data_IF_001665641283
#
_entry.id   IF_001665641283
#
_cell.length_a   1.000
_cell.length_b   1.000
_cell.length_c   1.000
_cell.angle_alpha   90.00
_cell.angle_beta   90.00
_cell.angle_gamma   90.00
#
_symmetry.space_group_name_H-M   'P 1'
#
loop_
_entity.id
_entity.type
_entity.pdbx_description
1 polymer ?
#
# COMPACT_ATOMS: atom_id res chain seq x y z
N UNK A 1 26.84 15.72 -2.05
CA UNK A 1 26.55 14.78 -1.83
C UNK A 1 27.55 13.86 -1.47
N UNK A 2 27.35 12.94 -0.59
CA UNK A 2 28.16 12.14 0.04
C UNK A 2 29.38 11.73 -0.85
N UNK A 3 30.51 11.92 -0.08
CA UNK A 3 31.76 11.31 -0.44
C UNK A 3 31.25 9.42 -0.84
N UNK A 4 32.54 8.83 -1.92
CA UNK A 4 32.53 7.46 -1.88
C UNK A 4 32.83 6.70 -0.89
N UNK A 5 33.23 7.16 0.39
CA UNK A 5 33.74 6.70 1.65
C UNK A 5 32.51 6.77 2.35
N UNK A 6 31.82 7.78 2.73
CA UNK A 6 30.51 8.21 3.33
C UNK A 6 29.51 7.27 2.88
N UNK A 7 29.53 6.98 1.51
CA UNK A 7 28.47 6.09 0.79
C UNK A 7 29.02 4.61 0.93
N UNK A 8 29.83 4.19 1.07
CA UNK A 8 30.46 2.71 1.71
C UNK A 8 30.19 2.53 3.42
N UNK A 9 30.51 3.43 4.06
CA UNK A 9 30.05 3.29 4.88
C UNK A 9 28.34 3.58 5.44
N UNK A 10 27.53 4.40 5.04
CA UNK A 10 26.52 4.10 5.23
C UNK A 10 25.42 2.83 4.49
N UNK A 11 26.00 2.41 3.46
CA UNK A 11 26.19 0.97 2.87
C UNK A 11 25.99 -0.06 3.87
N UNK A 12 27.22 -0.06 4.21
CA UNK A 12 27.52 -1.09 5.14
C UNK A 12 27.02 -1.00 6.51
N UNK A 13 26.63 -0.03 6.93
CA UNK A 13 25.84 0.42 8.54
C UNK A 13 24.27 -0.06 8.03
N UNK A 14 23.68 0.56 6.94
CA UNK A 14 22.35 0.59 6.82
C UNK A 14 22.27 -1.80 6.63
N UNK A 15 23.19 -2.31 5.62
CA UNK A 15 22.88 -3.74 5.91
C UNK A 15 23.26 -4.40 7.02
N UNK A 16 24.33 -3.64 7.68
CA UNK A 16 23.99 -4.50 9.47
C UNK A 16 23.04 -3.93 10.64
N UNK A 17 22.60 -3.09 9.72
CA UNK A 17 21.74 -3.02 11.13
C UNK A 17 19.59 -3.42 10.42
N UNK A 18 20.13 -3.86 9.27
CA UNK A 18 18.77 -4.70 8.77
C UNK A 18 18.81 -5.66 8.74
N UNK A 19 19.81 -6.40 9.28
CA UNK A 19 19.59 -7.89 9.58
C UNK A 19 19.85 -8.12 11.49
N UNK A 20 20.75 -7.44 12.07
CA UNK A 20 20.78 -7.19 13.67
C UNK A 20 19.55 -6.54 14.23
N UNK A 21 19.12 -5.34 13.86
CA UNK A 21 18.35 -4.35 14.56
C UNK A 21 19.02 -3.87 15.54
N UNK A 22 20.35 -4.33 15.24
CA UNK A 22 20.75 -3.17 16.76
C UNK A 22 21.72 -1.91 16.24
N UNK A 23 21.87 -1.45 16.94
CA UNK A 23 22.71 0.18 16.71
C UNK A 23 24.28 -0.08 16.36
N UNK A 24 24.81 -0.02 15.27
CA UNK A 24 25.82 -0.46 14.90
C UNK A 24 27.33 0.64 15.17
N UNK A 25 27.93 -0.43 15.56
CA UNK A 25 29.47 0.50 16.06
C UNK A 25 30.41 0.48 15.25
N UNK A 26 31.74 1.46 14.87
CA UNK A 26 32.81 1.55 14.01
C UNK A 26 33.18 0.23 14.31
N UNK A 27 33.57 -0.58 14.94
CA UNK A 27 34.16 -1.58 15.48
C UNK A 27 33.85 -2.69 14.59
N UNK A 28 32.56 -2.64 14.72
CA UNK A 28 31.61 -3.98 13.56
C UNK A 28 32.05 -3.57 12.35
N UNK A 29 31.63 -2.54 11.72
CA UNK A 29 32.10 -2.24 10.32
C UNK A 29 34.05 -2.38 10.11
N UNK A 30 34.81 -1.72 10.96
CA UNK A 30 36.07 -2.11 10.44
C UNK A 30 36.80 -3.53 10.00
N UNK A 31 35.77 -4.89 10.84
CA UNK A 31 35.63 -5.87 10.72
C UNK A 31 35.39 -6.65 9.27
N UNK A 32 34.48 -5.66 8.51
CA UNK A 32 34.08 -6.22 7.04
C UNK A 32 35.76 -6.20 6.24
N UNK A 33 35.78 -6.89 5.76
CA UNK A 33 37.11 -7.34 4.91
C UNK A 33 36.99 -6.19 3.39
N UNK A 34 35.94 -6.09 3.23
CA UNK A 34 35.29 -4.86 2.12
C UNK A 34 35.28 -3.56 2.42
N UNK A 35 34.91 -3.26 3.72
CA UNK A 35 36.08 -1.83 3.98
C UNK A 35 37.14 -1.08 4.25
N UNK A 36 38.03 -2.07 4.12
CA UNK A 36 39.84 -1.47 4.58
C UNK A 36 40.16 -0.24 5.41
N UNK A 37 39.04 0.55 6.31
CA UNK A 37 38.92 1.45 7.07
C UNK A 37 39.80 0.92 8.54
N UNK A 38 40.13 1.94 9.00
CA UNK A 38 40.05 1.93 10.52
C UNK A 38 38.92 2.33 11.58
N UNK A 39 38.89 1.88 12.42
CA UNK A 39 37.60 2.04 13.29
C UNK A 39 37.63 3.43 13.56
N UNK A 40 38.94 4.04 13.65
CA UNK A 40 39.00 5.48 14.61
C UNK A 40 38.13 6.73 12.83
N UNK A 41 38.82 5.47 12.04
CA UNK A 41 38.21 6.41 10.55
C UNK A 41 36.77 6.75 10.83
N UNK A 42 36.37 5.28 10.46
CA UNK A 42 34.82 4.81 10.13
C UNK A 42 33.97 5.56 11.60
N UNK A 43 34.94 6.09 12.29
CA UNK A 43 33.75 7.00 13.63
C UNK A 43 33.65 7.96 13.21
N UNK A 44 35.15 8.77 12.68
CA UNK A 44 34.81 10.46 12.35
C UNK A 44 33.72 10.43 10.63
N UNK A 45 33.72 9.50 10.09
CA UNK A 45 32.58 9.45 9.05
C UNK A 45 31.28 9.26 9.22
N UNK A 46 30.89 8.24 10.63
CA UNK A 46 29.87 8.23 10.87
C UNK A 46 29.25 9.14 11.87
N UNK A 47 30.25 10.01 12.55
CA UNK A 47 29.53 11.54 13.28
C UNK A 47 29.58 12.47 12.03
N UNK A 48 30.05 12.71 10.69
CA UNK A 48 29.69 13.49 9.83
C UNK A 48 28.69 12.78 9.16
N UNK A 49 28.53 11.67 8.87
CA UNK A 49 27.21 11.27 8.90
C UNK A 49 25.85 11.49 9.77
N UNK A 50 26.22 11.30 10.67
CA UNK A 50 24.81 11.93 11.48
C UNK A 50 24.80 13.15 11.62
N UNK A 51 26.13 14.09 11.47
CA UNK A 51 25.69 15.38 11.66
C UNK A 51 24.57 16.05 10.14
N UNK A 52 25.23 15.47 8.83
CA UNK A 52 24.30 15.24 8.00
C UNK A 52 22.77 15.21 8.02
N UNK A 53 22.79 14.41 8.96
CA UNK A 53 21.59 13.98 8.92
C UNK A 53 21.16 12.12 8.27
N UNK A 54 21.91 11.47 7.89
CA UNK A 54 21.85 10.08 7.14
C UNK A 54 22.05 9.14 8.71
N UNK A 55 22.45 9.62 9.76
CA UNK A 55 22.23 8.37 10.62
C UNK A 55 21.66 9.26 11.93
N UNK A 56 20.93 8.36 12.91
CA UNK A 56 20.98 8.72 14.14
C UNK A 56 21.67 8.10 15.24
N UNK A 57 21.84 8.31 16.70
CA UNK A 57 22.15 8.10 17.88
C UNK A 57 21.00 7.49 18.61
N UNK A 58 20.52 6.49 18.62
CA UNK A 58 19.57 6.07 19.50
C UNK A 58 19.58 6.58 21.55
N UNK A 59 20.81 6.17 21.78
CA UNK A 59 21.56 6.88 23.05
C UNK A 59 22.84 6.58 23.10
N UNK A 60 23.61 7.25 23.98
CA UNK A 60 24.57 8.40 24.14
C UNK A 60 26.02 7.69 24.16
N UNK A 61 25.86 6.24 24.52
CA UNK A 61 26.71 5.16 24.46
C UNK A 61 26.47 4.31 23.18
N UNK A 62 25.50 4.40 22.58
CA UNK A 62 25.11 2.99 21.16
C UNK A 62 25.72 3.51 19.94
N UNK A 63 25.43 2.44 19.38
CA UNK A 63 26.29 2.68 17.43
C UNK A 63 25.27 3.80 17.11
N UNK A 64 25.47 3.81 15.99
CA UNK A 64 24.59 4.43 15.05
C UNK A 64 23.29 3.55 14.21
N UNK A 65 22.59 4.13 13.80
CA UNK A 65 21.29 3.62 13.57
C UNK A 65 20.96 4.56 12.08
N UNK A 66 20.35 4.03 10.76
CA UNK A 66 20.26 5.08 9.67
C UNK A 66 18.54 5.72 9.56
N UNK A 67 18.82 6.99 9.73
CA UNK A 67 17.96 7.76 9.93
C UNK A 67 16.49 7.27 8.66
N UNK A 68 15.87 8.06 8.50
CA UNK A 68 14.64 8.22 7.29
C UNK A 68 15.41 8.82 6.05
N UNK A 69 16.29 9.59 6.36
CA UNK A 69 17.09 10.21 5.04
C UNK A 69 18.18 9.61 4.85
N UNK A 70 18.62 8.58 5.74
CA UNK A 70 19.98 7.48 5.29
C UNK A 70 19.19 6.53 4.97
N UNK A 71 18.16 5.84 5.07
CA UNK A 71 17.27 4.58 4.32
C UNK A 71 16.86 5.21 2.87
N UNK A 72 16.59 6.89 2.74
CA UNK A 72 16.07 7.01 1.21
C UNK A 72 17.60 6.97 0.63
N UNK A 73 18.19 7.70 1.10
CA UNK A 73 19.90 7.63 0.02
C UNK A 73 20.26 6.29 0.02
N UNK A 74 20.01 5.54 0.60
CA UNK A 74 20.59 3.78 0.34
C UNK A 74 19.45 3.31 -0.51
N UNK A 75 18.11 3.62 -0.56
CA UNK A 75 17.66 3.11 -1.42
C UNK A 75 17.45 3.73 -3.13
N UNK A 76 17.98 5.15 -3.07
CA UNK A 76 17.74 5.99 -4.34
C UNK A 76 19.24 5.55 -5.13
N UNK A 77 20.32 5.59 -4.28
CA UNK A 77 21.67 5.44 -4.82
C UNK A 77 22.37 3.88 -4.62
N UNK A 78 22.28 3.28 -3.53
CA UNK A 78 22.86 2.09 -2.59
C UNK A 78 22.57 0.76 -3.48
N UNK A 79 20.95 0.36 -3.61
CA UNK A 79 20.58 -0.56 -3.49
C UNK A 79 20.65 -1.42 -4.71
N UNK A 80 21.36 -3.18 -4.37
CA UNK A 80 21.50 -4.13 -4.84
C UNK A 80 20.22 -5.12 -5.75
N UNK A 81 20.45 -5.14 -6.65
CA UNK A 81 19.11 -5.75 -7.20
C UNK A 81 19.68 -7.41 -6.50
N UNK A 82 17.91 -8.25 -5.55
CA UNK A 82 18.48 -9.03 -4.74
C UNK A 82 18.70 -10.60 -6.01
N UNK A 83 19.81 -11.70 -6.13
CA UNK A 83 19.60 -12.77 -7.15
C UNK A 83 18.89 -13.73 -6.28
N UNK A 84 17.90 -14.05 -6.77
CA UNK A 84 16.79 -15.37 -6.73
C UNK A 84 17.40 -16.34 -6.30
N UNK A 85 17.30 -17.26 -5.15
CA UNK A 85 18.27 -18.86 -5.16
C UNK A 85 16.82 -19.57 -5.98
N UNK A 86 17.40 -20.85 -5.77
CA UNK A 86 16.69 -22.00 -6.98
C UNK A 86 15.15 -22.26 -6.13
N UNK A 87 15.35 -22.09 -4.63
CA UNK A 87 13.98 -22.16 -4.11
C UNK A 87 13.09 -21.16 -4.41
N UNK A 88 13.81 -19.69 -4.44
CA UNK A 88 13.01 -18.53 -3.97
C UNK A 88 12.02 -18.67 -6.12
N UNK A 89 12.87 -19.34 -6.89
CA UNK A 89 12.33 -19.53 -8.19
C UNK A 89 11.99 -20.05 -8.61
N UNK A 90 12.08 -21.27 -7.64
CA UNK A 90 10.87 -22.42 -7.91
C UNK A 90 9.57 -22.38 -7.27
N UNK A 91 9.51 -21.32 -6.66
CA UNK A 91 7.98 -20.83 -5.81
C UNK A 91 7.22 -20.07 -6.71
N UNK A 92 8.42 -18.93 -7.12
CA UNK A 92 7.73 -18.07 -8.19
C UNK A 92 7.29 -19.02 -9.63
N UNK A 93 8.30 -19.49 -10.24
CA UNK A 93 7.61 -20.50 -11.29
C UNK A 93 6.44 -20.93 -11.42
N UNK A 94 6.29 -21.73 -10.06
CA UNK A 94 4.97 -22.56 -9.40
C UNK A 94 3.82 -21.59 -9.57
N UNK A 95 4.24 -20.30 -9.05
CA UNK A 95 2.69 -19.76 -8.97
C UNK A 95 2.04 -19.26 -10.66
N UNK A 96 3.14 -18.88 -11.39
CA UNK A 96 2.27 -19.03 -12.86
C UNK A 96 2.44 -20.00 -13.89
N UNK A 97 2.96 -21.31 -13.39
CA UNK A 97 2.75 -22.47 -14.32
C UNK A 97 1.23 -22.94 -14.06
N UNK A 98 0.04 -22.61 -13.39
CA UNK A 98 -1.23 -23.32 -13.31
C UNK A 98 -2.19 -22.76 -14.38
N UNK A 99 -1.80 -23.07 -15.40
CA UNK A 99 -3.12 -22.45 -16.13
C UNK A 99 -4.66 -22.26 -16.12
N UNK A 100 -5.07 -22.89 -14.76
CA UNK A 100 -6.32 -23.31 -14.79
C UNK A 100 -7.19 -22.45 -13.80
N UNK A 101 -5.99 -20.86 -13.13
CA UNK A 101 -6.59 -19.79 -11.91
C UNK A 101 -7.67 -18.94 -12.31
N UNK A 102 -8.38 -18.66 -12.18
CA UNK A 102 -9.17 -17.79 -12.32
C UNK A 102 -8.65 -16.44 -11.67
N UNK A 103 -8.73 -15.03 -12.40
CA UNK A 103 -7.97 -13.73 -12.27
C UNK A 103 -7.61 -13.88 -10.83
N UNK A 104 -9.34 -13.49 -9.94
CA UNK A 104 -8.93 -13.70 -8.30
C UNK A 104 -8.03 -14.32 -7.50
N UNK A 105 -7.97 -15.69 -8.00
CA UNK A 105 -7.09 -16.54 -7.46
C UNK A 105 -5.70 -16.66 -7.77
N UNK A 106 -5.03 -15.85 -8.90
CA UNK A 106 -3.53 -15.50 -9.19
C UNK A 106 -3.39 -14.30 -8.24
N UNK A 107 -4.12 -12.98 -8.25
CA UNK A 107 -3.94 -12.08 -7.13
C UNK A 107 -4.12 -12.51 -5.98
N UNK A 108 -4.76 -12.96 -5.17
CA UNK A 108 -4.77 -13.90 -4.03
C UNK A 108 -3.76 -14.74 -3.70
N UNK A 109 -3.20 -15.37 -4.66
CA UNK A 109 -1.78 -16.60 -4.45
C UNK A 109 -0.67 -15.12 -4.44
N UNK A 110 -0.61 -14.58 -5.14
CA UNK A 110 0.45 -13.25 -5.72
C UNK A 110 0.57 -12.59 -3.99
N UNK A 111 -0.17 -12.14 -3.44
CA UNK A 111 -0.79 -11.36 -2.01
C UNK A 111 0.57 -12.58 -1.10
N UNK A 112 -0.21 -13.81 -1.21
CA UNK A 112 -0.15 -15.01 -0.42
C UNK A 112 1.80 -15.41 -0.88
N UNK A 113 2.08 -15.63 -1.73
CA UNK A 113 3.85 -15.57 -2.26
C UNK A 113 4.67 -14.83 -1.80
N UNK A 114 4.25 -13.30 -2.12
CA UNK A 114 4.53 -12.42 -1.80
C UNK A 114 5.17 -12.58 -0.13
N UNK A 115 4.52 -12.24 0.99
CA UNK A 115 4.29 -12.63 1.93
C UNK A 115 4.93 -13.55 2.20
N UNK A 116 5.04 -14.36 1.74
CA UNK A 116 6.05 -15.80 2.50
C UNK A 116 7.66 -15.36 1.77
N UNK A 117 7.91 -15.04 1.16
CA UNK A 117 9.37 -14.72 0.02
C UNK A 117 9.64 -13.42 0.92
N UNK A 118 8.80 -12.45 1.41
CA UNK A 118 9.45 -11.09 2.39
C UNK A 118 9.25 -11.16 3.38
N UNK A 119 8.51 -12.30 4.06
CA UNK A 119 8.22 -12.17 5.45
C UNK A 119 7.84 -10.97 6.30
N UNK A 120 6.94 -10.28 5.22
CA UNK A 120 6.21 -8.67 5.16
C UNK A 120 4.42 -9.04 4.75
N UNK A 121 3.84 -7.79 5.66
CA UNK A 121 2.33 -7.52 5.44
C UNK A 121 2.50 -7.59 3.66
N UNK A 122 1.74 -8.29 2.94
CA UNK A 122 1.44 -7.50 1.67
C UNK A 122 0.11 -7.15 1.19
N UNK A 123 -0.29 -6.64 0.68
CA UNK A 123 -1.55 -6.34 0.02
C UNK A 123 -1.50 -6.11 -1.86
N UNK A 124 -2.28 -6.37 -2.08
CA UNK A 124 -2.32 -6.67 -3.40
C UNK A 124 -3.63 -6.06 -3.71
N UNK A 125 -3.74 -4.93 -4.58
CA UNK A 125 -5.21 -4.49 -5.18
C UNK A 125 -5.64 -5.04 -6.82
N UNK A 126 -6.94 -5.61 -6.24
CA UNK A 126 -7.54 -6.38 -7.44
C UNK A 126 -7.73 -5.58 -9.20
N UNK A 127 -7.80 -6.15 -10.32
CA UNK A 127 -7.68 -5.08 -11.65
C UNK A 127 -8.89 -4.68 -11.70
N UNK A 128 -10.08 -5.04 -10.56
CA UNK A 128 -11.09 -4.30 -11.11
C UNK A 128 -11.50 -2.29 -10.23
N UNK A 129 -10.81 -2.36 -9.37
CA UNK A 129 -10.86 -1.00 -8.38
C UNK A 129 -10.01 -0.04 -9.09
N UNK A 130 -9.63 -0.10 -10.43
CA UNK A 130 -8.97 0.93 -10.94
C UNK A 130 -10.15 0.99 -12.57
N UNK A 131 -10.26 0.46 -12.96
CA UNK A 131 -11.38 0.05 -14.44
C UNK A 131 -12.50 0.50 -14.12
N UNK A 132 -13.16 0.12 -13.03
CA UNK A 132 -14.80 0.63 -12.73
C UNK A 132 -14.47 1.86 -12.23
N UNK A 133 -15.24 2.71 -13.79
CA UNK A 133 -15.56 4.08 -13.50
C UNK A 133 -16.70 4.26 -13.47
N UNK A 134 -17.61 5.26 -12.42
CA UNK A 134 -18.98 5.35 -12.16
C UNK A 134 -20.07 5.92 -13.34
N UNK A 135 -20.45 5.08 -14.09
CA UNK A 135 -21.56 5.47 -15.22
C UNK A 135 -22.54 5.85 -14.60
N UNK A 136 -23.26 5.20 -13.80
CA UNK A 136 -24.74 5.65 -13.01
C UNK A 136 -25.31 5.42 -12.22
N UNK A 137 -25.33 6.13 -11.09
CA UNK A 137 -26.24 5.71 -9.62
C UNK A 137 -27.90 5.60 -9.62
N UNK A 138 -28.32 4.84 -9.42
CA UNK A 138 -29.85 4.99 -9.28
C UNK A 138 -30.62 4.02 -7.68
N UNK A 139 -31.04 4.76 -7.29
CA UNK A 139 -31.83 4.74 -6.12
C UNK A 139 -33.45 4.34 -6.09
N UNK A 140 -34.18 3.45 -6.03
CA UNK A 140 -35.11 2.98 -6.27
C UNK A 140 -35.58 2.64 -4.72
N UNK A 141 -37.60 3.29 -4.55
CA UNK A 141 -37.67 3.29 -3.10
C UNK A 141 -38.38 2.06 -3.12
N UNK A 142 -38.55 1.19 -2.47
CA UNK A 142 -39.13 -0.29 -2.22
C UNK A 142 -40.76 0.09 -1.35
N UNK A 143 -40.45 0.79 -0.22
CA UNK A 143 -41.41 1.23 0.42
C UNK A 143 -40.76 2.34 1.88
N UNK A 144 -41.15 2.91 2.70
CA UNK A 144 -40.99 4.44 3.45
C UNK A 144 -39.79 4.35 4.20
N UNK A 145 -39.41 2.81 4.31
CA UNK A 145 -38.10 2.42 5.33
C UNK A 145 -37.22 1.75 4.14
N UNK A 146 -37.34 0.97 3.04
CA UNK A 146 -35.95 0.46 2.28
C UNK A 146 -36.27 1.20 1.16
N UNK A 147 -34.65 1.04 0.36
CA UNK A 147 -34.60 1.16 -1.11
C UNK A 147 -33.12 0.61 -1.46
N UNK A 148 -33.38 0.08 -2.66
CA UNK A 148 -32.47 -0.19 -3.73
C UNK A 148 -31.74 0.47 -4.17
N UNK A 149 -30.18 0.48 -3.84
CA UNK A 149 -29.53 1.62 -4.61
C UNK A 149 -28.63 0.24 -5.76
N UNK A 150 -28.38 0.60 -7.02
CA UNK A 150 -28.23 0.34 -7.79
C UNK A 150 -27.32 0.97 -8.36
N UNK A 151 -25.93 0.90 -8.53
CA UNK A 151 -24.17 1.56 -9.54
C UNK A 151 -24.38 0.68 -10.73
N UNK A 152 -23.81 1.40 -11.34
CA UNK A 152 -23.68 0.94 -13.04
C UNK A 152 -22.15 1.71 -13.21
N UNK A 153 -21.29 0.83 -13.96
CA UNK A 153 -20.44 1.29 -13.93
C UNK A 153 -19.91 1.28 -15.80
N UNK A 154 -19.24 1.95 -16.24
CA UNK A 154 -18.69 1.75 -17.06
C UNK A 154 -18.45 0.69 -17.90
N UNK A 155 -17.62 -0.18 -17.52
CA UNK A 155 -17.28 -1.88 -17.57
C UNK A 155 -18.78 -2.57 -18.28
N UNK A 156 -19.99 -2.22 -17.88
CA UNK A 156 -21.27 -2.74 -17.33
C UNK A 156 -21.85 -3.50 -16.26
N UNK A 157 -20.57 -3.62 -15.43
CA UNK A 157 -21.09 -3.85 -14.21
C UNK A 157 -21.80 -3.07 -13.29
N UNK A 158 -22.70 -4.26 -12.82
CA UNK A 158 -24.76 -3.66 -12.19
C UNK A 158 -24.31 -3.98 -10.81
N UNK A 159 -23.97 -3.11 -9.40
CA UNK A 159 -23.85 -3.82 -8.43
C UNK A 159 -25.61 -3.26 -7.99
N UNK A 160 -25.86 -3.82 -6.85
CA UNK A 160 -27.41 -3.23 -6.17
C UNK A 160 -27.34 -4.05 -4.56
N UNK A 161 -27.61 -3.22 -3.96
CA UNK A 161 -27.49 -3.17 -1.94
C UNK A 161 -28.86 -2.53 -1.84
N UNK A 162 -29.61 -3.23 -0.31
CA UNK A 162 -30.73 -2.57 -0.09
C UNK A 162 -30.02 -1.94 1.16
N UNK A 163 -30.92 -0.70 1.24
CA UNK A 163 -30.27 0.21 1.69
C UNK A 163 -31.60 0.60 3.01
N UNK A 164 -31.35 1.25 4.32
CA UNK A 164 -32.39 1.54 4.98
C UNK A 164 -32.70 3.20 5.44
N UNK A 165 -33.96 3.13 4.48
CA UNK A 165 -33.88 4.86 4.36
C UNK A 165 -34.16 5.31 5.95
N UNK A 166 -33.86 6.55 6.32
CA UNK A 166 -34.19 7.10 7.30
C UNK A 166 -35.53 8.16 7.31
N UNK A 167 -36.22 8.01 8.33
CA UNK A 167 -37.77 8.38 8.72
C UNK A 167 -37.28 10.20 8.70
N UNK A 168 -38.65 10.02 7.60
CA UNK A 168 -38.69 11.54 6.80
C UNK A 168 -38.08 12.12 5.72
N UNK A 169 -37.34 11.09 5.08
CA UNK A 169 -36.76 11.38 3.39
C UNK A 169 -38.10 10.30 2.68
N UNK A 170 -38.49 11.58 1.87
CA UNK A 170 -39.08 11.46 0.51
C UNK A 170 -38.59 11.42 -0.87
N UNK A 171 -39.17 10.27 -1.56
CA UNK A 171 -39.28 10.21 -3.01
C UNK A 171 -38.23 11.19 -3.79
N UNK A 172 -38.76 12.76 -3.89
CA UNK A 172 -38.15 13.52 -4.19
C UNK A 172 -37.00 14.18 -3.54
N UNK A 173 -36.61 13.84 -2.46
CA UNK A 173 -35.20 14.32 -1.91
C UNK A 173 -34.20 13.06 -2.23
N UNK A 174 -34.85 11.75 -2.44
CA UNK A 174 -33.56 10.78 -3.11
C UNK A 174 -33.49 11.01 -4.31
N UNK A 175 -34.41 11.39 -5.20
CA UNK A 175 -34.16 11.60 -6.74
C UNK A 175 -33.34 12.80 -6.59
N UNK A 176 -33.73 14.47 -6.06
CA UNK A 176 -32.68 15.22 -6.01
C UNK A 176 -31.46 14.76 -5.84
N UNK A 177 -31.12 13.88 -4.52
CA UNK A 177 -29.56 13.29 -4.37
C UNK A 177 -29.26 12.63 -5.54
N UNK A 178 -29.78 11.79 -6.26
CA UNK A 178 -29.05 10.87 -7.34
C UNK A 178 -29.11 11.83 -8.50
N UNK A 179 -29.73 12.75 -8.48
CA UNK A 179 -29.50 13.71 -9.68
C UNK A 179 -27.79 14.45 -9.57
N UNK A 180 -27.95 14.67 -8.21
CA UNK A 180 -26.67 15.85 -7.77
C UNK A 180 -25.42 14.36 -7.96
N UNK A 181 -25.39 13.68 -7.60
CA UNK A 181 -24.39 12.59 -7.37
C UNK A 181 -24.08 12.02 -8.66
N UNK A 182 -25.33 11.72 -9.58
CA UNK A 182 -24.81 11.54 -11.36
C UNK A 182 -24.12 12.92 -11.80
N UNK A 183 -24.38 14.02 -11.75
CA UNK A 183 -23.86 14.91 -12.44
C UNK A 183 -22.29 15.67 -11.65
N UNK A 184 -21.74 14.78 -10.41
CA UNK A 184 -20.65 15.18 -9.98
C UNK A 184 -20.08 14.17 -10.11
N UNK A 185 -20.59 12.92 -10.09
CA UNK A 185 -19.55 11.42 -9.81
C UNK A 185 -19.71 10.69 -10.90
N UNK A 186 -20.07 10.86 -11.96
CA UNK A 186 -20.11 10.45 -13.33
C UNK A 186 -18.77 10.50 -13.60
N UNK A 187 -18.21 9.36 -14.23
CA UNK A 187 -16.63 9.06 -14.66
C UNK A 187 -15.30 9.24 -13.81
N UNK A 188 -16.00 9.49 -12.73
CA UNK A 188 -14.90 9.30 -11.35
C UNK A 188 -14.79 7.67 -10.87
N UNK A 189 -13.34 7.49 -11.03
CA UNK A 189 -13.28 5.60 -10.35
C UNK A 189 -13.77 5.66 -9.71
N UNK A 190 -14.50 4.29 -8.92
CA UNK A 190 -15.23 3.80 -7.91
C UNK A 190 -14.59 3.70 -6.71
N UNK A 191 -13.52 3.65 -6.45
CA UNK A 191 -12.36 4.13 -5.49
C UNK A 191 -12.16 5.59 -4.89
N UNK A 192 -12.51 6.52 -6.04
CA UNK A 192 -12.37 7.81 -5.51
C UNK A 192 -13.52 8.26 -5.16
N UNK A 193 -14.50 7.41 -5.44
CA UNK A 193 -16.52 7.94 -5.37
C UNK A 193 -16.18 9.00 -3.77
N UNK A 194 -16.17 7.99 -2.74
CA UNK A 194 -16.32 8.17 -1.31
C UNK A 194 -15.69 9.69 -1.06
N UNK A 195 -14.03 10.03 -1.60
CA UNK A 195 -13.54 11.34 -1.23
C UNK A 195 -14.19 12.31 -1.94
N UNK A 196 -14.66 12.25 -3.22
CA UNK A 196 -15.12 12.95 -3.84
C UNK A 196 -16.45 13.36 -3.28
N UNK A 197 -17.53 12.41 -3.20
CA UNK A 197 -18.59 12.48 -2.12
C UNK A 197 -18.51 13.72 -1.33
N UNK A 198 -17.38 13.47 -0.31
CA UNK A 198 -17.22 14.33 0.92
C UNK A 198 -16.39 15.52 0.64
N UNK A 199 -16.04 15.69 -0.73
CA UNK A 199 -15.01 17.03 -0.82
C UNK A 199 -16.12 18.08 -1.92
N UNK A 200 -17.01 17.90 -2.85
CA UNK A 200 -17.92 17.81 -3.91
C UNK A 200 -19.13 18.46 -3.02
N UNK A 201 -19.99 17.32 -2.40
CA UNK A 201 -21.43 17.16 -1.72
C UNK A 201 -21.63 17.95 -0.87
N UNK A 202 -20.28 17.63 0.44
CA UNK A 202 -20.78 18.17 1.27
C UNK A 202 -20.84 19.79 1.87
N UNK A 203 -20.24 20.47 0.72
CA UNK A 203 -20.03 22.05 0.69
C UNK A 203 -21.83 22.34 0.57
N UNK A 204 -22.18 21.86 -0.40
CA UNK A 204 -23.54 21.87 -1.23
C UNK A 204 -24.87 21.15 -0.51
N UNK A 205 -24.78 20.30 0.50
CA UNK A 205 -25.26 19.81 1.01
C UNK A 205 -25.44 20.41 2.22
N UNK A 206 -24.89 21.08 3.20
CA UNK A 206 -24.92 21.55 4.47
C UNK A 206 -25.84 22.58 4.50
N UNK A 207 -26.33 23.10 3.29
CA UNK A 207 -27.65 23.74 2.94
C UNK A 207 -28.94 23.73 2.83
N UNK A 208 -29.12 22.55 3.16
CA UNK A 208 -30.12 21.72 2.32
C UNK A 208 -31.37 20.53 3.57
N UNK A 209 -30.41 20.40 4.64
CA UNK A 209 -31.16 19.15 5.27
C UNK A 209 -30.17 18.46 6.40
N UNK A 210 -30.78 18.55 7.88
CA UNK A 210 -29.82 17.16 8.91
C UNK A 210 -30.35 15.92 8.46
N UNK A 211 -31.13 15.73 7.37
CA UNK A 211 -31.25 13.97 6.90
C UNK A 211 -30.68 13.87 6.01
N UNK A 212 -29.70 14.83 5.52
CA UNK A 212 -28.36 14.69 4.56
C UNK A 212 -27.29 13.96 4.60
N UNK A 213 -27.15 13.87 5.97
CA UNK A 213 -25.91 13.04 6.45
C UNK A 213 -25.89 11.53 6.51
N UNK A 214 -27.32 11.56 6.91
CA UNK A 214 -27.56 9.75 7.03
C UNK A 214 -27.92 8.90 5.64
N UNK A 215 -28.20 10.07 4.40
CA UNK A 215 -28.33 9.48 3.38
C UNK A 215 -26.42 9.38 2.59
N UNK A 216 -25.98 10.14 2.79
CA UNK A 216 -24.26 10.13 2.56
C UNK A 216 -23.35 9.07 3.18
N UNK A 217 -23.80 8.93 5.04
CA UNK A 217 -23.49 7.48 5.36
C UNK A 217 -23.97 6.50 4.84
N UNK A 218 -25.22 6.12 3.87
CA UNK A 218 -25.88 5.19 3.93
C UNK A 218 -25.53 4.65 2.49
N UNK A 219 -24.79 5.66 1.27
CA UNK A 219 -24.19 5.40 0.54
C UNK A 219 -22.19 5.12 0.80
N UNK A 220 -22.06 6.20 1.58
CA UNK A 220 -20.43 5.52 2.41
C UNK A 220 -20.62 3.95 2.46
N UNK A 221 -21.38 3.52 3.15
CA UNK A 221 -21.40 2.01 3.74
C UNK A 221 -21.51 1.28 2.45
N UNK A 222 -22.20 1.66 1.40
CA UNK A 222 -22.60 0.52 -0.08
C UNK A 222 -21.25 1.04 -0.93
N UNK A 223 -20.55 1.84 -1.02
CA UNK A 223 -19.09 2.34 -1.30
C UNK A 223 -18.52 1.16 -0.78
N UNK A 224 -18.05 1.23 0.38
CA UNK A 224 -16.58 0.59 1.38
C UNK A 224 -17.03 -0.88 1.24
N UNK A 225 -18.29 -1.73 1.19
CA UNK A 225 -18.07 -2.70 1.07
C UNK A 225 -18.07 -3.60 -0.20
N UNK A 226 -18.25 -2.43 -1.42
CA UNK A 226 -17.09 -2.73 -2.50
C UNK A 226 -15.56 -2.66 -3.17
N UNK A 227 -15.25 -1.97 -2.18
CA UNK A 227 -13.50 -1.73 -1.53
C UNK A 227 -12.67 -3.28 -0.72
N UNK A 228 -13.75 -4.13 -0.39
CA UNK A 228 -13.61 -5.26 0.90
C UNK A 228 -13.39 -6.21 -0.43
N UNK A 229 -14.29 -6.73 -1.12
CA UNK A 229 -13.90 -7.74 -2.31
C UNK A 229 -12.79 -7.81 -2.98
N UNK A 230 -11.62 -6.65 -3.13
CA UNK A 230 -10.80 -6.35 -3.80
C UNK A 230 -9.70 -6.07 -3.09
N UNK A 231 -9.21 -6.47 -2.06
CA UNK A 231 -8.20 -6.24 -0.97
C UNK A 231 -7.79 -7.37 -0.53
N UNK A 232 -6.67 -7.98 -1.55
CA UNK A 232 -6.06 -9.21 -0.99
C UNK A 232 -4.94 -8.95 0.29
N UNK A 233 -5.22 -9.22 1.47
CA UNK A 233 -4.20 -8.85 2.23
C UNK A 233 -3.74 -10.22 2.86
N UNK A 234 -2.40 -10.65 2.84
CA UNK A 234 -1.43 -11.35 3.47
C UNK A 234 -0.75 -10.45 4.57
N UNK A 235 -0.31 -12.09 5.93
CA UNK A 235 0.31 -11.60 6.54
C UNK A 235 0.81 -10.51 7.77
N UNK A 236 -0.55 -9.90 7.78
CA UNK A 236 -0.69 -8.80 9.00
C UNK A 236 -0.30 -9.33 10.06
N UNK A 237 -0.04 -10.45 10.58
CA UNK A 237 0.16 -10.64 11.88
C UNK A 237 2.06 -10.96 11.14
N UNK A 238 3.00 -10.83 10.86
CA UNK A 238 4.22 -10.53 10.43
C UNK A 238 4.47 -9.64 11.09
N UNK A 239 3.83 -8.29 10.92
CA UNK A 239 4.50 -7.41 11.61
C UNK A 239 4.44 -7.41 13.34
N UNK A 240 3.70 -8.66 13.65
CA UNK A 240 4.14 -8.88 15.50
C UNK A 240 5.27 -9.13 15.34
N UNK A 241 5.68 -10.16 14.12
CA UNK A 241 7.45 -10.81 14.74
C UNK A 241 8.36 -9.77 14.53
N UNK A 242 8.13 -8.65 14.12
CA UNK A 242 9.48 -7.46 13.83
C UNK A 242 9.67 -6.51 15.23
N UNK A 243 11.07 -6.82 15.47
CA UNK A 243 11.43 -6.07 16.81
C UNK A 243 11.02 -4.47 17.07
N UNK A 244 10.80 -3.74 16.47
CA UNK A 244 10.13 -2.13 15.98
C UNK A 244 9.27 -2.43 16.50
N UNK A 245 8.05 -3.44 16.61
CA UNK A 245 6.35 -3.69 16.73
C UNK A 245 6.51 -4.07 18.16
N UNK A 246 7.08 -4.05 19.34
CA UNK A 246 6.79 -4.55 20.58
C UNK A 246 5.87 -3.56 21.31
N UNK A 247 5.48 -2.54 20.91
CA UNK A 247 4.40 -1.83 21.64
C UNK A 247 3.24 -2.25 21.01
N UNK A 248 2.33 -2.82 21.78
CA UNK A 248 0.83 -3.51 21.73
C UNK A 248 0.16 -2.44 21.16
N UNK A 249 0.30 -0.84 21.73
CA UNK A 249 -0.74 0.08 20.87
C UNK A 249 -0.55 0.74 19.57
N UNK A 250 0.91 0.73 19.50
CA UNK A 250 1.48 0.56 17.91
C UNK A 250 0.84 -0.28 17.25
N UNK A 251 0.91 -1.47 17.10
CA UNK A 251 0.70 -3.03 16.82
C UNK A 251 -1.38 -2.84 16.37
N UNK A 252 -1.72 -2.28 17.71
CA UNK A 252 -2.99 -2.17 17.21
C UNK A 252 -3.44 -0.98 16.42
N UNK A 253 -2.99 -0.23 16.64
CA UNK A 253 -3.13 0.94 15.61
C UNK A 253 -3.12 0.52 13.71
N UNK A 254 -1.72 -0.22 13.43
CA UNK A 254 -1.65 -0.83 12.16
C UNK A 254 -2.39 -2.03 11.81
N UNK A 255 -2.96 -2.69 12.59
CA UNK A 255 -3.86 -3.34 12.97
C UNK A 255 -5.47 -3.30 12.08
N UNK A 256 -5.39 -2.34 13.12
CA UNK A 256 -6.76 -1.58 12.42
C UNK A 256 -6.90 -0.98 11.55
N UNK A 257 -5.52 -0.18 10.96
CA UNK A 257 -5.95 0.58 9.68
C UNK A 257 -5.44 -1.09 8.93
N UNK A 258 -4.83 -1.73 8.56
CA UNK A 258 -5.15 -3.25 8.07
C UNK A 258 -6.51 -3.68 7.79
N UNK A 259 -7.27 -3.68 8.68
CA UNK A 259 -8.54 -4.24 8.49
C UNK A 259 -9.68 -2.92 7.45
N UNK A 260 -8.99 -2.63 7.43
CA UNK A 260 -9.81 -0.73 6.88
C UNK A 260 -9.07 -1.07 5.35
N UNK A 261 -10.09 -1.74 4.39
CA UNK A 261 -9.99 -1.83 3.34
C UNK A 261 -10.12 -0.42 2.59
N UNK A 262 -10.79 0.38 2.52
CA UNK A 262 -10.83 1.98 1.90
C UNK A 262 -9.41 2.64 2.27
N UNK A 263 -9.07 2.77 3.51
CA UNK A 263 -7.74 2.97 4.39
C UNK A 263 -6.69 2.40 3.22
N UNK A 264 -6.68 0.79 3.05
CA UNK A 264 -5.67 0.21 2.43
C UNK A 264 -5.59 1.17 0.82
N UNK A 265 -6.67 0.96 0.15
CA UNK A 265 -6.76 1.72 -1.18
C UNK A 265 -6.56 3.37 -1.26
N UNK A 266 -6.23 4.04 0.15
CA UNK A 266 -5.86 4.95 -0.14
C UNK A 266 -4.26 5.02 -0.19
N UNK A 267 -3.61 3.89 0.93
CA UNK A 267 -1.90 3.87 1.32
C UNK A 267 -1.60 3.30 0.50
N UNK A 268 -2.37 2.45 -0.39
CA UNK A 268 -1.38 1.67 -1.61
C UNK A 268 -0.98 2.72 -2.98
N UNK A 269 -1.99 3.56 -2.95
CA UNK A 269 -2.22 5.00 -4.08
C UNK A 269 -2.96 4.47 -5.01
N UNK A 270 -3.04 5.30 -5.96
CA UNK A 270 -3.46 5.03 -7.75
C UNK A 270 -2.16 4.42 -8.36
N UNK A 271 -2.38 3.53 -9.07
CA UNK A 271 -1.40 2.89 -10.30
C UNK A 271 -0.75 4.27 -10.49
N UNK A 272 -0.02 4.85 -10.68
CA UNK A 272 1.03 5.58 -10.75
C UNK A 272 2.24 4.56 -11.77
N UNK A 273 2.31 4.77 -12.91
CA UNK A 273 3.73 3.79 -13.35
C UNK A 273 4.99 3.95 -12.60
N UNK A 274 4.89 2.86 -12.80
CA UNK A 274 6.34 2.08 -11.75
C UNK A 274 6.55 1.87 -10.24
N UNK A 275 7.78 1.78 -9.96
CA UNK A 275 7.80 1.75 -8.22
C UNK A 275 7.84 2.81 -7.36
N UNK A 276 7.14 2.70 -6.72
CA UNK A 276 7.03 3.91 -5.52
C UNK A 276 7.29 3.25 -4.30
N UNK A 277 8.21 4.00 -3.35
CA UNK A 277 8.89 3.59 -1.88
C UNK A 277 8.28 4.74 -1.23
N UNK A 278 7.98 4.24 -0.15
CA UNK A 278 8.15 5.62 0.85
C UNK A 278 8.35 5.24 2.23
N UNK A 279 9.22 5.92 2.99
CA UNK A 279 9.98 5.52 3.95
C UNK A 279 9.51 6.53 5.53
N UNK A 280 9.54 5.49 6.67
CA UNK A 280 9.06 6.12 8.07
C UNK A 280 8.59 7.23 7.78
N UNK A 281 9.12 8.57 7.65
CA UNK A 281 8.00 9.61 8.17
C UNK A 281 7.52 10.67 6.73
N UNK A 282 7.85 9.88 6.15
CA UNK A 282 7.16 9.65 4.44
C UNK A 282 6.07 9.61 4.01
N UNK A 283 5.68 8.71 5.10
CA UNK A 283 4.33 8.28 5.23
C UNK A 283 3.48 9.37 6.11
N UNK A 284 2.22 9.58 5.42
CA UNK A 284 1.46 10.57 6.15
C UNK A 284 0.31 9.91 7.29
N UNK A 285 0.36 9.02 7.34
CA UNK A 285 -0.09 8.41 9.05
C UNK A 285 0.30 8.24 10.06
N UNK A 286 0.04 8.62 10.86
CA UNK A 286 0.79 8.26 12.26
C UNK A 286 0.98 6.75 12.31
N UNK A 287 0.19 5.68 12.76
CA UNK A 287 0.04 4.46 12.63
C UNK A 287 1.53 4.16 12.09
N UNK A 288 1.83 4.29 10.54
CA UNK A 288 3.03 4.11 10.11
C UNK A 288 4.06 4.88 9.46
N UNK A 289 4.14 5.59 10.56
CA UNK A 289 5.67 6.37 10.50
C UNK A 289 6.49 5.76 10.86
N UNK A 290 6.84 4.50 11.82
CA UNK A 290 7.70 3.56 11.28
C UNK A 290 7.69 2.79 10.71
N UNK A 291 7.10 2.62 9.55
CA UNK A 291 6.84 1.68 8.49
C UNK A 291 7.33 2.23 7.79
N UNK A 292 7.48 1.64 5.82
CA UNK A 292 7.82 1.80 4.79
C UNK A 292 7.25 0.84 4.26
N UNK A 293 6.82 1.35 2.86
CA UNK A 293 5.21 1.13 2.03
C UNK A 293 6.23 1.16 0.43
N UNK A 294 6.56 -0.36 0.13
CA UNK A 294 6.63 -0.42 -1.65
C UNK A 294 5.49 -0.32 -1.90
N UNK A 295 5.28 0.03 -2.92
CA UNK A 295 4.43 -0.16 -4.09
C UNK A 295 4.88 -0.41 -5.71
N UNK A 296 4.05 -1.60 -6.70
CA UNK A 296 4.30 -1.28 -8.17
C UNK A 296 2.76 -1.55 -8.50
N UNK A 297 2.97 -1.35 -9.85
CA UNK A 297 1.50 -1.71 -10.45
C UNK A 297 1.52 -2.85 -11.63
N UNK A 298 0.57 -3.40 -11.83
CA UNK A 298 0.85 -4.67 -12.62
C UNK A 298 -0.41 -4.02 -13.48
N UNK A 299 -0.27 -4.66 -15.38
CA UNK A 299 -1.03 -4.17 -16.00
C UNK A 299 -2.20 -5.50 -16.77
N UNK A 300 -3.19 -4.98 -17.43
CA UNK A 300 -3.39 -5.77 -18.72
C UNK A 300 -3.14 -4.74 -19.87
N UNK A 301 -2.66 -5.54 -21.34
CA UNK A 301 -2.52 -4.83 -22.41
C UNK A 301 -1.75 -3.25 -22.32
N UNK A 302 -0.55 -3.26 -21.59
CA UNK A 302 -0.35 -1.85 -21.34
C UNK A 302 -1.23 -0.89 -20.54
N UNK A 303 -1.96 -1.43 -19.72
CA UNK A 303 -2.43 -0.49 -19.35
C UNK A 303 -3.08 -0.68 -17.63
N UNK A 304 -2.65 0.03 -16.47
CA UNK A 304 -2.21 -0.27 -15.11
C UNK A 304 -3.48 -0.45 -14.51
N UNK A 305 -4.08 -1.99 -13.69
CA UNK A 305 -5.01 -2.40 -13.44
C UNK A 305 -5.19 -2.75 -12.10
N UNK A 306 -3.82 -3.03 -11.54
CA UNK A 306 -3.90 -2.59 -10.26
C UNK A 306 -2.67 -2.48 -9.53
N UNK A 307 -2.49 -2.68 -8.35
CA UNK A 307 -1.41 -2.88 -7.21
C UNK A 307 -0.81 -3.75 -6.45
N UNK A 308 0.50 -3.91 -6.52
CA UNK A 308 0.94 -4.80 -5.59
C UNK A 308 1.59 -4.42 -4.52
N UNK A 309 1.53 -4.23 -3.20
CA UNK A 309 2.63 -3.59 -2.15
C UNK A 309 2.67 -4.34 -0.73
N UNK A 310 3.87 -3.97 -0.38
CA UNK A 310 4.43 -4.57 1.24
C UNK A 310 4.38 -3.34 2.02
N UNK A 311 3.97 -3.69 3.64
CA UNK A 311 4.41 -3.13 4.39
C UNK A 311 4.92 -3.50 5.00
N UNK A 312 6.17 -2.91 5.68
CA UNK A 312 6.94 -3.50 6.74
C UNK A 312 7.39 -2.56 7.62
N UNK A 313 8.44 -3.03 8.44
CA UNK A 313 9.05 -1.34 9.09
C UNK A 313 10.04 -0.91 8.20
N UNK A 314 10.93 0.14 8.81
CA UNK A 314 11.61 1.02 8.01
C UNK A 314 13.03 0.91 7.83
N UNK A 315 12.77 -0.83 8.58
CA UNK A 315 14.42 -1.45 8.37
C UNK A 315 13.96 -3.06 7.64
N UNK A 316 14.34 -2.72 6.40
CA UNK A 316 13.71 -4.10 5.82
C UNK A 316 14.60 -4.41 4.39
N UNK A 317 14.34 -5.47 4.02
CA UNK A 317 15.35 -5.73 2.56
C UNK A 317 14.74 -5.55 1.58
N UNK A 318 15.24 -3.93 1.18
CA UNK A 318 14.73 -3.43 0.51
C UNK A 318 15.22 -3.78 -0.82
N UNK A 319 16.43 -4.34 -1.12
CA UNK A 319 16.67 -4.73 -2.73
C UNK A 319 15.93 -6.16 -3.07
N UNK A 320 16.08 -7.34 -1.89
CA UNK A 320 15.07 -8.07 -1.98
C UNK A 320 13.61 -7.73 -2.19
N UNK A 321 12.91 -7.10 -1.36
CA UNK A 321 11.71 -6.90 -1.60
C UNK A 321 10.99 -5.96 -2.85
N UNK A 322 12.10 -5.26 -3.88
CA UNK A 322 11.85 -4.66 -4.43
C UNK A 322 12.22 -5.53 -5.90
N UNK A 323 12.94 -6.46 -5.73
CA UNK A 323 13.29 -7.14 -6.82
C UNK A 323 11.78 -8.38 -6.87
N UNK A 324 11.60 -9.04 -5.79
CA UNK A 324 10.28 -9.89 -5.56
C UNK A 324 8.88 -9.27 -6.13
N UNK A 325 8.94 -8.18 -5.56
CA UNK A 325 7.58 -7.07 -6.32
C UNK A 325 7.10 -7.15 -7.30
N UNK A 326 8.56 -6.44 -7.90
CA UNK A 326 8.45 -6.27 -9.46
C UNK A 326 8.56 -7.65 -10.06
N UNK A 327 9.33 -8.59 -9.73
CA UNK A 327 8.91 -10.14 -10.58
C UNK A 327 7.68 -10.46 -10.62
N UNK A 328 6.56 -10.28 -9.65
CA UNK A 328 5.32 -10.60 -9.63
C UNK A 328 4.39 -9.90 -10.11
N UNK A 329 4.30 -8.35 -10.25
CA UNK A 329 3.66 -7.71 -10.99
C UNK A 329 4.06 -8.15 -12.32
N UNK A 330 5.49 -7.78 -12.86
CA UNK A 330 5.69 -8.21 -14.39
C UNK A 330 4.65 -9.85 -14.73
N UNK A 331 4.99 -10.87 -13.63
CA UNK A 331 4.27 -11.78 -13.79
C UNK A 331 2.87 -11.71 -13.64
N UNK A 332 2.07 -10.94 -12.90
CA UNK A 332 0.39 -10.69 -13.06
C UNK A 332 0.66 -10.50 -14.67
N UNK A 333 1.04 -9.10 -14.72
CA UNK A 333 0.60 -8.45 -16.05
C UNK A 333 0.62 -8.88 -17.17
N UNK A 334 1.54 -10.06 -16.95
CA UNK A 334 1.97 -11.21 -18.16
C UNK A 334 1.00 -12.24 -18.43
N UNK A 335 0.56 -13.10 -17.19
CA UNK A 335 -0.48 -14.03 -17.24
C UNK A 335 -1.76 -13.24 -17.58
N UNK A 336 -2.39 -12.11 -16.67
CA UNK A 336 -3.36 -11.29 -16.64
C UNK A 336 -3.94 -11.07 -18.55
N UNK A 337 -2.64 -10.83 -19.53
CA UNK A 337 -2.76 -10.06 -20.50
C UNK A 337 -3.01 -11.61 -21.73
N UNK A 338 -2.23 -12.48 -21.02
CA UNK A 338 -2.54 -13.86 -21.74
C UNK A 338 -3.99 -14.45 -21.99
N UNK A 339 -4.55 -13.81 -20.60
CA UNK A 339 -5.93 -14.50 -20.84
C UNK A 339 -7.38 -13.09 -20.93
N UNK A 340 -6.80 -12.86 -21.30
CA UNK A 340 -8.16 -11.36 -22.07
C UNK A 340 -7.42 -11.58 -23.62
N UNK A 341 -6.44 -11.77 -23.61
CA UNK A 341 -6.41 -11.62 -25.64
C UNK A 341 -7.20 -12.79 -26.12
N UNK A 342 -7.08 -13.97 -25.38
CA UNK A 342 -8.41 -14.95 -26.19
C UNK A 342 -9.71 -14.94 -26.25
#
# INVERSE_FOLDING_TARGET
MLSDRQQVILNAIVDNYIHSAEPVGSRTISKREDIGLSSATIRNEMSDLEELGYLEQPHTSAGRVPSTKGYRFYVDNLIQPHLFDEGELGKLKQLFAERILHAEQVVEYTAQILSQLTNYTAVVLGPEIFEHRLKHIQIITLNDKEAVAIVVTHTGRVENKLLALPEGVGASEIERLVNLLNSKLSDVPLWQLRQRLYQEISGEMRRHTEQYEELLNLLDQFLVQQEEDRVYLRGATKIMNQPEFRDVDKVKDILELLERSDQLVHLFGTPADGLTVRIGQENQLDAIKQCSIITTSYSLGGRPVGMVGILGPTRMEYGRVITVLNYLAEGLSHMLTSQFEK
#
